data_IF_889046846148
#
_entry.id   IF_889046846148
#
_cell.length_a   1.000
_cell.length_b   1.000
_cell.length_c   1.000
_cell.angle_alpha   90.00
_cell.angle_beta   90.00
_cell.angle_gamma   90.00
#
_symmetry.space_group_name_H-M   'P 1'
#
loop_
_entity.id
_entity.type
_entity.pdbx_description
1 polymer ?
#
# COMPACT_ATOMS: atom_id res chain seq x y z
N UNK A 1 0.93 2.12 3.58
CA UNK A 1 2.21 2.37 3.37
C UNK A 1 2.47 1.55 1.87
N UNK A 2 3.13 2.34 0.64
CA UNK A 2 3.47 2.01 -0.47
C UNK A 2 4.27 0.53 -0.47
N UNK A 3 4.51 -0.08 -1.76
CA UNK A 3 5.40 -1.27 -2.27
C UNK A 3 5.87 -1.27 -3.44
N UNK A 4 7.09 -1.86 -3.46
CA UNK A 4 7.57 -1.66 -4.40
C UNK A 4 7.89 -3.50 -4.53
N UNK A 5 8.29 -3.60 -6.16
CA UNK A 5 8.53 -5.07 -6.12
C UNK A 5 9.76 -5.03 -7.12
N UNK A 6 10.66 -5.58 -6.86
CA UNK A 6 11.99 -6.59 -7.72
C UNK A 6 11.82 -7.62 -8.13
N UNK A 7 12.39 -7.67 -9.26
CA UNK A 7 12.77 -8.39 -10.18
C UNK A 7 13.90 -8.19 -11.13
N UNK A 8 14.67 -9.38 -10.95
CA UNK A 8 16.32 -9.47 -11.21
C UNK A 8 16.32 -9.05 -12.62
N UNK A 9 15.60 -9.05 -13.57
CA UNK A 9 15.45 -8.68 -15.29
C UNK A 9 14.55 -7.38 -15.49
N UNK A 10 13.69 -6.79 -14.55
CA UNK A 10 13.39 -5.86 -15.06
C UNK A 10 13.62 -4.69 -13.72
N UNK A 11 14.36 -4.85 -12.98
CA UNK A 11 14.34 -3.97 -12.06
C UNK A 11 13.38 -3.33 -10.69
N UNK A 12 13.32 -2.18 -10.24
CA UNK A 12 12.75 -2.05 -9.38
C UNK A 12 11.19 -1.10 -9.88
N UNK A 13 9.89 -1.23 -9.59
CA UNK A 13 8.43 -1.17 -10.01
C UNK A 13 7.24 -0.39 -8.94
N UNK A 14 6.40 0.23 -8.84
CA UNK A 14 5.79 0.14 -8.18
C UNK A 14 4.94 -1.35 -8.09
N UNK A 15 4.49 -1.15 -6.61
CA UNK A 15 3.57 -2.75 -6.08
C UNK A 15 2.38 -2.08 -5.29
N UNK A 16 1.83 -1.41 -5.99
CA UNK A 16 0.36 -0.93 -4.96
C UNK A 16 0.79 -0.56 -3.53
N UNK A 17 0.21 -0.61 -2.70
CA UNK A 17 -0.50 0.18 -1.50
C UNK A 17 -0.85 -1.21 -0.38
N UNK A 18 -0.45 -1.07 1.08
CA UNK A 18 -1.34 -1.55 2.07
C UNK A 18 -1.73 -0.70 3.15
N UNK A 19 -2.91 -0.74 3.60
CA UNK A 19 -3.74 -0.33 4.48
C UNK A 19 -4.13 -0.99 5.68
N UNK A 20 -3.62 -0.48 6.92
CA UNK A 20 -3.95 -0.86 8.19
C UNK A 20 -4.95 -0.11 9.07
N UNK A 21 -5.56 -0.86 9.92
CA UNK A 21 -5.92 0.28 10.95
C UNK A 21 -5.25 0.70 11.91
N UNK A 22 -4.36 0.13 12.48
CA UNK A 22 -3.16 0.73 13.23
C UNK A 22 -1.63 0.41 12.76
N UNK A 23 -0.70 1.06 13.74
CA UNK A 23 1.04 0.58 13.30
C UNK A 23 0.86 -0.40 14.01
N UNK A 24 0.21 -1.45 14.81
CA UNK A 24 0.65 -2.50 15.12
C UNK A 24 0.59 -3.63 14.04
N UNK A 25 -1.17 -3.14 13.65
CA UNK A 25 -1.64 -4.28 12.26
C UNK A 25 -0.70 -4.44 11.59
N UNK A 26 0.13 -2.81 11.15
CA UNK A 26 1.43 -3.06 10.38
C UNK A 26 2.25 -3.83 10.27
N UNK A 27 3.26 -3.64 11.55
CA UNK A 27 4.35 -4.11 11.84
C UNK A 27 3.67 -5.58 11.86
N UNK A 28 2.60 -6.61 12.41
CA UNK A 28 2.34 -7.84 12.40
C UNK A 28 2.27 -8.17 10.99
N UNK A 29 1.45 -7.40 9.93
CA UNK A 29 1.77 -7.75 8.54
C UNK A 29 2.71 -7.88 8.06
N UNK A 30 3.73 -7.19 8.20
CA UNK A 30 5.31 -7.24 7.69
C UNK A 30 5.83 -8.40 8.25
N UNK A 31 5.73 -8.65 9.19
CA UNK A 31 6.32 -10.03 9.66
C UNK A 31 5.52 -11.18 9.33
N UNK A 32 4.59 -11.43 9.08
CA UNK A 32 3.80 -12.00 8.44
C UNK A 32 4.18 -12.65 7.08
N UNK A 33 4.17 -11.46 6.40
CA UNK A 33 4.97 -11.35 4.75
C UNK A 33 6.38 -12.14 4.75
N UNK A 34 7.03 -11.25 5.73
CA UNK A 34 8.55 -11.91 5.60
C UNK A 34 8.56 -13.05 5.78
N UNK A 35 7.92 -13.79 7.01
CA UNK A 35 7.95 -15.37 7.44
C UNK A 35 7.72 -16.09 6.47
N UNK A 36 7.02 -15.62 5.27
CA UNK A 36 6.42 -16.50 4.02
C UNK A 36 7.49 -16.62 3.39
N UNK A 37 8.91 -15.66 3.14
CA UNK A 37 9.54 -15.73 1.96
C UNK A 37 10.52 -16.73 2.44
N UNK A 38 11.50 -17.31 1.16
CA UNK A 38 12.76 -18.20 1.62
C UNK A 38 14.04 -17.43 2.02
N UNK A 39 14.26 -18.33 2.52
CA UNK A 39 15.93 -17.72 3.07
C UNK A 39 16.62 -16.98 2.08
N UNK A 40 16.79 -17.73 0.91
CA UNK A 40 17.42 -17.20 -0.39
C UNK A 40 16.27 -16.56 -1.26
N UNK A 41 17.22 -14.85 -1.30
CA UNK A 41 16.40 -13.93 -2.14
C UNK A 41 16.00 -14.03 -3.37
N UNK A 42 14.61 -14.00 -3.09
CA UNK A 42 14.16 -14.89 -4.61
C UNK A 42 14.31 -13.42 -5.70
N UNK A 43 14.70 -14.19 -7.36
CA UNK A 43 14.51 -13.70 -8.34
C UNK A 43 13.35 -12.34 -8.50
N UNK A 44 12.33 -12.57 -8.14
CA UNK A 44 11.06 -11.48 -7.67
C UNK A 44 10.58 -11.52 -6.52
N UNK A 45 10.27 -10.11 -5.78
CA UNK A 45 10.01 -9.71 -4.67
C UNK A 45 9.55 -8.81 -4.35
N UNK A 46 8.18 -8.53 -3.55
CA UNK A 46 7.40 -6.96 -3.10
C UNK A 46 8.24 -6.93 -1.71
N UNK A 47 8.87 -5.44 -1.48
CA UNK A 47 8.92 -4.91 -0.04
C UNK A 47 8.29 -3.39 0.06
N UNK A 48 8.18 -3.03 1.35
CA UNK A 48 7.54 -1.86 1.59
C UNK A 48 8.41 -0.83 1.19
N UNK A 49 7.92 -0.11 0.44
CA UNK A 49 8.74 1.43 0.38
C UNK A 49 8.14 2.70 0.67
N UNK A 50 8.87 3.65 1.28
CA UNK A 50 8.55 4.86 1.83
C UNK A 50 8.05 4.95 3.19
N UNK A 51 7.75 6.04 3.67
CA UNK A 51 6.94 6.03 5.09
C UNK A 51 5.70 5.18 5.52
N UNK A 52 5.50 5.08 6.40
CA UNK A 52 4.15 5.29 6.85
C UNK A 52 3.42 6.32 7.44
N UNK A 53 1.78 6.38 6.53
CA UNK A 53 1.48 7.94 6.43
C UNK A 53 -0.04 7.47 7.20
N UNK A 54 -0.56 8.14 7.98
CA UNK A 54 -1.93 8.50 8.38
C UNK A 54 -3.02 8.73 7.22
N UNK A 55 -3.75 8.15 6.86
CA UNK A 55 -4.64 9.06 6.17
C UNK A 55 -6.22 8.59 6.66
N UNK A 56 -7.01 9.88 5.85
CA UNK A 56 -8.96 9.58 6.51
C UNK A 56 -9.39 8.46 5.04
N UNK A 57 -10.31 7.78 5.30
CA UNK A 57 -10.38 7.00 4.13
C UNK A 57 -11.87 7.08 4.30
N UNK A 58 -12.90 6.57 2.84
CA UNK A 58 -14.50 6.73 2.80
C UNK A 58 -14.51 5.48 4.39
N UNK A 59 -16.03 5.66 4.77
CA UNK A 59 -16.95 4.51 5.14
C UNK A 59 -16.53 3.15 4.83
N UNK A 60 -16.63 3.19 2.94
CA UNK A 60 -16.84 2.20 2.49
C UNK A 60 -15.46 1.03 2.53
N UNK A 61 -14.39 2.02 2.30
CA UNK A 61 -13.03 1.61 2.46
C UNK A 61 -12.55 0.99 3.68
N UNK A 62 -13.10 2.15 4.65
CA UNK A 62 -12.87 1.49 6.30
C UNK A 62 -13.72 0.12 6.40
N UNK A 63 -14.40 0.07 6.29
CA UNK A 63 -15.14 -1.53 6.08
C UNK A 63 -14.85 -2.31 5.72
N UNK A 64 -13.77 -2.19 4.26
CA UNK A 64 -13.03 -3.42 3.40
C UNK A 64 -11.82 -3.60 4.27
N UNK A 65 -11.02 -3.04 4.94
CA UNK A 65 -10.22 -2.78 5.91
C UNK A 65 -10.40 -3.64 6.94
N UNK A 66 -11.78 -3.55 7.54
CA UNK A 66 -12.32 -4.47 8.97
C UNK A 66 -12.89 -5.63 8.30
N UNK A 67 -13.03 -5.84 7.19
CA UNK A 67 -13.41 -6.95 6.37
C UNK A 67 -12.39 -8.24 6.11
N UNK A 68 -11.33 -7.51 6.43
CA UNK A 68 -9.92 -8.09 6.09
C UNK A 68 -9.99 -9.98 5.43
N UNK A 69 -9.04 -9.74 4.59
CA UNK A 69 -9.17 -11.39 4.05
C UNK A 69 -8.12 -12.07 4.87
N UNK A 70 -8.92 -13.17 4.53
CA UNK A 70 -8.23 -14.67 5.24
C UNK A 70 -6.41 -14.95 5.08
N UNK A 71 -6.38 -14.55 3.92
CA UNK A 71 -5.22 -14.18 2.97
C UNK A 71 -4.66 -12.91 3.78
N UNK A 72 -4.64 -12.05 3.96
CA UNK A 72 -3.81 -10.35 4.53
C UNK A 72 -5.07 -10.07 5.82
N UNK A 73 -4.25 -11.43 7.07
CA UNK A 73 -4.62 -11.07 8.43
C UNK A 73 -3.80 -9.68 8.54
N UNK A 74 -4.58 -8.58 9.45
CA UNK A 74 -4.02 -7.44 9.89
C UNK A 74 -3.58 -6.32 8.71
N UNK A 75 -4.34 -6.56 7.66
CA UNK A 75 -4.45 -5.70 6.52
C UNK A 75 -5.10 -5.62 5.24
N UNK A 76 -5.05 -4.47 4.27
CA UNK A 76 -5.53 -5.13 3.23
C UNK A 76 -4.57 -4.68 1.93
N UNK A 77 -3.94 -5.38 1.14
CA UNK A 77 -3.09 -5.24 -0.01
C UNK A 77 -3.72 -4.73 -1.12
N UNK A 78 -3.31 -3.68 -1.78
CA UNK A 78 -3.85 -3.38 -2.82
C UNK A 78 -3.04 -3.17 -4.03
N UNK A 79 -3.06 -4.00 -5.12
CA UNK A 79 -1.69 -3.75 -6.08
C UNK A 79 -2.46 -3.06 -7.01
N UNK A 80 -3.59 -2.53 -7.02
CA UNK A 80 -4.18 -1.31 -8.15
C UNK A 80 -4.63 -0.33 -7.52
N UNK A 81 -4.09 1.15 -7.75
CA UNK A 81 -4.54 2.12 -7.21
C UNK A 81 -4.93 2.99 -7.29
N UNK A 82 -5.84 2.63 -8.41
CA UNK A 82 -6.94 2.99 -9.08
C UNK A 82 -8.09 2.71 -7.92
N UNK A 83 -8.15 1.71 -7.11
CA UNK A 83 -9.00 1.33 -6.59
C UNK A 83 -9.08 1.67 -5.10
N UNK A 84 -8.19 2.70 -4.96
CA UNK A 84 -8.17 3.79 -4.00
C UNK A 84 -8.87 5.25 -4.35
N UNK A 85 -8.80 5.66 -5.89
CA UNK A 85 -9.37 6.59 -6.00
C UNK A 85 -10.43 7.36 -5.75
N UNK A 86 -10.98 8.04 -5.12
CA UNK A 86 -11.99 9.33 -4.46
C UNK A 86 -12.00 8.40 -3.12
N UNK A 87 -11.15 7.39 -2.88
CA UNK A 87 -11.78 6.57 -1.27
C UNK A 87 -10.59 7.16 -0.22
N UNK A 88 -9.52 7.87 -0.39
CA UNK A 88 -8.85 8.40 0.58
C UNK A 88 -8.90 9.78 0.52
N UNK A 89 -9.35 10.67 2.05
CA UNK A 89 -9.41 11.72 2.15
C UNK A 89 -7.93 12.23 3.14
N UNK A 90 -6.91 13.04 2.19
CA UNK A 90 -6.19 13.80 2.79
C UNK A 90 -5.25 12.97 3.77
N UNK A 91 -4.35 12.30 3.95
CA UNK A 91 -2.99 12.50 4.99
C UNK A 91 -2.14 13.29 4.52
N UNK A 92 -0.88 13.64 5.92
CA UNK A 92 0.01 14.52 5.16
C UNK A 92 0.41 13.45 4.26
N UNK A 93 0.90 14.36 3.24
CA UNK A 93 1.98 14.14 2.45
C UNK A 93 2.92 12.97 2.36
N UNK A 94 2.34 12.25 1.09
CA UNK A 94 2.75 10.42 1.23
C UNK A 94 4.52 10.77 0.40
N UNK A 95 5.50 9.69 0.61
CA UNK A 95 6.68 9.87 -0.08
C UNK A 95 6.83 8.49 -0.88
N UNK A 96 7.03 9.18 -1.81
CA UNK A 96 7.12 7.94 -2.94
C UNK A 96 5.51 8.45 -4.59
N UNK A 97 6.27 7.48 -5.13
CA UNK A 97 5.41 8.05 -6.55
C UNK A 97 3.87 7.49 -6.58
N UNK A 98 2.79 8.95 -6.58
CA UNK A 98 2.00 8.89 -6.31
C UNK A 98 1.55 10.10 -7.59
N UNK A 99 0.97 10.13 -8.84
CA UNK A 99 0.23 10.83 -9.42
C UNK A 99 -0.92 11.01 -8.83
N UNK A 100 -1.02 11.87 -8.03
CA UNK A 100 -2.43 12.78 -8.25
C UNK A 100 -2.71 12.77 -9.45
N UNK A 101 -3.99 12.39 -9.88
CA UNK A 101 -4.92 12.57 -10.73
C UNK A 101 -5.61 14.08 -10.75
N UNK A 102 -5.09 15.03 -11.61
CA UNK A 102 -6.16 16.13 -11.44
C UNK A 102 -5.66 17.67 -11.16
N UNK A 103 -4.82 18.29 -11.94
CA UNK A 103 -4.15 19.90 -11.47
C UNK A 103 -6.02 20.01 -12.38
N UNK A 104 -6.48 20.54 -11.26
CA UNK A 104 -7.80 21.49 -11.54
C UNK A 104 -7.07 23.38 -10.82
N UNK A 105 -6.04 23.29 -11.56
CA UNK A 105 -6.02 24.85 -11.47
C UNK A 105 -6.04 25.67 -12.73
N UNK A 106 -7.14 26.19 -13.08
CA UNK A 106 -7.13 27.77 -13.63
C UNK A 106 -7.17 27.71 -14.48
N UNK A 107 -7.91 27.55 -15.90
CA UNK A 107 -8.41 28.04 -17.06
C UNK A 107 -9.24 29.33 -16.60
N UNK A 108 -8.63 30.62 -16.55
CA UNK A 108 -9.70 31.95 -16.59
C UNK A 108 -8.25 32.68 -17.21
#
# INVERSE_FOLDING_TARGET
MSWEESEEDWGVRPDGSSLHLSQNDYHRYIKEYWRKMPDDVPCEYSRPAGSLCEAQVTDSLYQRILDKSREYPYGLRVFDERQLEGQIMLGKQRSGWMKLGGDLSGRL
#
